data_IF_330540940480
#
_entry.id   IF_330540940480
#
_cell.length_a   1.000
_cell.length_b   1.000
_cell.length_c   1.000
_cell.angle_alpha   90.00
_cell.angle_beta   90.00
_cell.angle_gamma   90.00
#
_symmetry.space_group_name_H-M   'P 1'
#
loop_
_entity.id
_entity.type
_entity.pdbx_description
1 polymer ?
#
# COMPACT_ATOMS: atom_id res chain seq x y z
N UNK A 1 10.42 -7.40 -3.44
CA UNK A 1 9.53 -8.40 -3.77
C UNK A 1 8.06 -7.14 -4.24
N UNK A 2 7.60 -7.26 -5.65
CA UNK A 2 6.36 -6.30 -5.71
C UNK A 2 5.51 -7.31 -6.52
N UNK A 3 3.95 -6.62 -5.73
CA UNK A 3 2.72 -7.66 -5.89
C UNK A 3 1.90 -6.43 -7.00
N UNK A 4 1.14 -6.97 -7.87
CA UNK A 4 -0.09 -6.65 -8.18
C UNK A 4 -1.15 -7.24 -8.18
N UNK A 5 -2.08 -6.46 -8.16
CA UNK A 5 -3.46 -6.92 -7.82
C UNK A 5 -4.65 -6.15 -8.87
N UNK A 6 -5.27 -6.85 -9.48
CA UNK A 6 -6.62 -6.16 -10.47
C UNK A 6 -7.80 -6.08 -9.41
N UNK A 7 -8.37 -5.35 -9.03
CA UNK A 7 -9.87 -5.43 -8.70
C UNK A 7 -10.45 -5.01 -9.34
N UNK A 8 -11.68 -5.46 -9.38
CA UNK A 8 -12.77 -5.18 -10.24
C UNK A 8 -13.91 -4.20 -9.04
N UNK A 9 -14.30 -2.85 -9.70
CA UNK A 9 -15.40 -2.16 -8.77
C UNK A 9 -16.79 -2.14 -9.65
N UNK A 10 -17.68 -2.84 -9.04
CA UNK A 10 -18.38 -3.12 -9.71
C UNK A 10 -19.52 -2.12 -9.62
N UNK A 11 -20.45 -1.31 -10.61
CA UNK A 11 -21.51 -0.60 -10.70
C UNK A 11 -22.63 -0.36 -9.47
N UNK A 12 -22.77 -1.63 -8.67
CA UNK A 12 -23.34 -2.11 -7.52
C UNK A 12 -23.13 -1.61 -6.39
N UNK A 13 -21.27 -1.07 -6.46
CA UNK A 13 -20.64 -1.05 -4.53
C UNK A 13 -21.14 0.28 -4.63
N UNK A 14 -21.66 0.46 -3.17
CA UNK A 14 -21.80 1.55 -2.60
C UNK A 14 -20.70 1.47 -1.38
N UNK A 15 -20.19 3.00 -0.81
CA UNK A 15 -19.31 2.54 0.39
C UNK A 15 -19.87 1.47 1.75
N UNK A 16 -21.42 1.83 1.49
CA UNK A 16 -22.05 0.47 2.89
C UNK A 16 -21.68 -0.66 1.98
N UNK A 17 -21.68 -1.30 1.44
CA UNK A 17 -21.71 -2.70 0.34
C UNK A 17 -19.50 -2.62 -0.25
N UNK A 18 -19.44 -1.53 0.12
CA UNK A 18 -17.93 -1.77 -0.81
C UNK A 18 -16.96 -3.14 -0.50
N UNK A 19 -17.01 -3.62 -1.81
CA UNK A 19 -16.33 -4.58 -2.18
C UNK A 19 -14.65 -4.98 -1.10
N UNK A 20 -14.41 -5.98 -0.66
CA UNK A 20 -13.28 -5.96 0.08
C UNK A 20 -12.54 -7.01 -0.44
N UNK A 21 -11.22 -6.86 -1.11
CA UNK A 21 -10.42 -7.65 -0.90
C UNK A 21 -9.36 -7.46 -0.51
N UNK A 22 -8.38 -9.07 -0.06
CA UNK A 22 -7.49 -9.20 0.54
C UNK A 22 -6.25 -9.41 -0.03
N UNK A 23 -5.34 -8.50 0.24
CA UNK A 23 -3.86 -8.61 -0.37
C UNK A 23 -2.64 -8.96 0.38
N UNK A 24 -2.72 -10.91 -0.33
CA UNK A 24 -1.59 -11.43 0.34
C UNK A 24 0.00 -11.13 -0.17
N UNK A 25 0.81 -10.80 1.24
CA UNK A 25 2.63 -10.04 1.44
C UNK A 25 3.41 -11.09 1.73
N UNK A 26 4.42 -10.95 1.45
CA UNK A 26 5.50 -11.19 2.16
C UNK A 26 5.84 -10.49 3.44
N UNK A 27 5.72 -10.91 4.46
CA UNK A 27 6.55 -10.31 5.43
C UNK A 27 7.65 -9.38 4.88
N UNK A 28 8.05 -7.83 5.71
CA UNK A 28 8.56 -7.06 5.24
C UNK A 28 8.08 -5.91 5.53
N UNK A 29 8.89 -4.60 4.84
CA UNK A 29 8.45 -3.25 4.87
C UNK A 29 8.30 -2.69 3.49
N UNK A 30 6.69 -2.43 3.63
CA UNK A 30 6.00 -1.35 2.28
C UNK A 30 7.05 -0.28 2.45
N UNK A 31 7.48 -0.50 1.06
CA UNK A 31 7.76 1.01 0.66
C UNK A 31 7.54 2.14 -0.89
N UNK A 32 6.67 1.39 -1.50
CA UNK A 32 5.86 2.02 -2.15
C UNK A 32 4.41 1.06 -2.78
N UNK A 33 3.30 1.94 -2.46
CA UNK A 33 2.68 1.53 -2.96
C UNK A 33 1.43 2.71 -3.94
N UNK A 34 1.21 1.98 -5.09
CA UNK A 34 0.73 2.39 -6.52
C UNK A 34 -0.55 1.92 -6.44
N UNK A 35 -1.90 3.00 -6.44
CA UNK A 35 -2.99 2.97 -7.28
C UNK A 35 -3.12 3.29 -8.35
N UNK A 36 -3.12 2.62 -9.41
CA UNK A 36 -3.95 3.03 -11.25
C UNK A 36 -5.35 2.95 -11.19
N UNK A 37 -5.89 4.48 -11.37
CA UNK A 37 -7.36 4.16 -11.68
C UNK A 37 -7.18 4.40 -13.47
N UNK A 38 -8.59 3.47 -13.62
CA UNK A 38 -8.89 3.38 -15.10
C UNK A 38 -8.96 4.50 -15.94
N UNK A 39 -9.00 4.63 -17.13
CA UNK A 39 -9.87 5.95 -17.96
C UNK A 39 -11.57 5.95 -17.71
N UNK A 40 -11.75 6.81 -17.58
CA UNK A 40 -13.20 7.34 -17.34
C UNK A 40 -13.97 7.10 -15.92
N UNK A 41 -13.14 6.43 -15.26
CA UNK A 41 -13.40 6.39 -13.81
C UNK A 41 -14.11 7.80 -12.88
N UNK A 42 -13.54 9.04 -13.72
CA UNK A 42 -14.04 10.05 -13.23
C UNK A 42 -14.26 10.80 -11.90
N UNK A 43 -13.05 10.24 -11.19
CA UNK A 43 -13.12 10.29 -9.62
C UNK A 43 -14.26 9.60 -8.87
N UNK A 44 -14.79 8.78 -9.62
CA UNK A 44 -15.91 8.34 -8.73
C UNK A 44 -15.67 7.00 -8.04
N UNK A 45 -14.80 6.27 -8.42
CA UNK A 45 -13.63 5.39 -7.60
C UNK A 45 -13.00 5.01 -6.58
N UNK A 46 -13.85 4.81 -5.22
CA UNK A 46 -13.11 5.29 -4.22
C UNK A 46 -12.43 3.61 -3.71
N UNK A 47 -11.04 4.34 -3.05
CA UNK A 47 -10.08 3.14 -2.70
C UNK A 47 -9.54 3.45 -0.90
N UNK A 48 -10.07 2.13 -0.88
CA UNK A 48 -9.19 2.36 0.73
C UNK A 48 -8.47 1.12 1.51
N UNK A 49 -7.04 1.29 1.55
CA UNK A 49 -6.78 0.49 2.23
C UNK A 49 -6.09 0.07 3.80
N UNK A 50 -6.25 -0.73 4.18
CA UNK A 50 -6.45 -1.69 5.91
C UNK A 50 -5.65 -2.43 6.05
N UNK A 51 -5.28 -2.12 6.97
CA UNK A 51 -4.16 -3.20 8.22
C UNK A 51 -4.83 -3.99 9.55
N UNK A 52 -4.95 -4.67 9.13
CA UNK A 52 -5.88 -5.48 10.94
C UNK A 52 -6.86 -4.30 11.14
N UNK A 53 -7.92 -4.09 10.36
CA UNK A 53 -8.86 -3.08 10.50
C UNK A 53 -8.20 -1.24 10.81
N UNK A 54 -7.10 -0.87 10.76
CA UNK A 54 -6.90 0.10 10.52
C UNK A 54 -6.37 0.75 9.45
N UNK A 55 -6.91 2.21 8.77
CA UNK A 55 -6.91 2.43 7.88
C UNK A 55 -5.85 2.91 7.58
N UNK A 56 -4.80 2.26 6.67
CA UNK A 56 -3.64 2.85 6.46
C UNK A 56 -3.36 4.40 5.42
N UNK A 57 -4.13 3.94 4.27
CA UNK A 57 -3.88 4.40 3.28
C UNK A 57 -5.73 4.89 2.88
N UNK A 58 -6.16 6.46 2.70
CA UNK A 58 -5.30 7.34 2.97
C UNK A 58 -5.68 7.73 4.54
N UNK A 59 -4.55 8.41 4.65
CA UNK A 59 -3.62 8.92 6.24
C UNK A 59 -4.65 9.57 7.41
N UNK A 60 -6.04 10.46 6.32
CA UNK A 60 -6.43 11.29 6.92
C UNK A 60 -8.14 10.06 6.93
N UNK A 61 -8.53 9.75 8.44
CA UNK A 61 -9.33 8.55 8.62
C UNK A 61 -10.77 8.81 7.90
N UNK A 62 -11.72 8.20 7.26
CA UNK A 62 -12.96 8.49 7.08
C UNK A 62 -13.03 8.83 5.32
N UNK A 63 -12.00 9.37 5.16
CA UNK A 63 -11.54 9.47 3.34
C UNK A 63 -11.03 8.66 2.44
N UNK A 64 -11.30 8.34 1.21
CA UNK A 64 -10.69 7.53 0.54
C UNK A 64 -10.00 7.79 -0.94
N UNK A 65 -9.69 7.43 -1.68
CA UNK A 65 -8.46 7.86 -2.59
C UNK A 65 -9.26 7.68 -4.01
N UNK A 66 -9.14 8.68 -4.69
CA UNK A 66 -10.49 8.25 -6.29
C UNK A 66 -9.04 9.49 -6.83
N UNK A 67 -9.14 9.23 -8.62
CA UNK A 67 -8.53 9.60 -9.61
C UNK A 67 -9.51 8.88 -11.13
N UNK A 68 -9.26 9.65 -11.85
CA UNK A 68 -9.34 9.49 -13.14
C UNK A 68 -7.79 9.33 -14.00
N UNK A 69 -7.90 7.87 -14.96
CA UNK A 69 -6.70 8.08 -16.12
C UNK A 69 -5.05 8.30 -15.29
N UNK A 70 -5.13 7.86 -13.68
CA UNK A 70 -3.44 8.40 -13.29
C UNK A 70 -3.36 7.11 -11.98
N UNK A 71 -2.29 7.16 -12.25
CA UNK A 71 -1.78 6.87 -10.86
C UNK A 71 -1.38 7.46 -9.57
N UNK A 72 -1.68 6.97 -8.29
CA UNK A 72 -1.61 7.42 -7.16
C UNK A 72 -0.47 6.82 -6.40
N UNK A 73 0.89 7.71 -6.23
CA UNK A 73 1.42 6.53 -6.37
C UNK A 73 2.19 7.51 -4.31
N UNK A 74 1.99 6.49 -3.74
CA UNK A 74 3.09 6.94 -2.51
C UNK A 74 4.15 6.07 -1.66
N UNK A 75 5.50 7.21 -0.95
CA UNK A 75 6.45 6.16 -0.32
C UNK A 75 5.60 6.22 1.19
N UNK A 76 5.67 4.71 1.30
CA UNK A 76 5.39 4.48 3.04
C UNK A 76 6.35 3.55 3.33
N UNK A 77 6.57 3.77 4.48
CA UNK A 77 7.80 2.82 6.00
C UNK A 77 6.87 2.17 6.25
N UNK A 78 6.32 1.39 5.93
CA UNK A 78 5.08 0.53 6.78
C UNK A 78 5.11 -0.93 6.81
N UNK A 79 5.90 -1.33 7.94
CA UNK A 79 6.37 -3.23 8.47
C UNK A 79 5.21 -4.14 8.84
N UNK A 80 5.39 -4.68 7.85
CA UNK A 80 4.02 -6.23 8.04
C UNK A 80 5.56 -7.40 8.90
N UNK A 81 4.40 -7.93 9.77
CA UNK A 81 5.29 -8.62 10.62
C UNK A 81 4.48 -10.08 9.82
N UNK A 82 5.61 -11.68 9.97
CA UNK A 82 5.33 -12.51 9.58
C UNK A 82 4.22 -12.76 10.32
N UNK A 83 2.85 -13.59 9.90
CA UNK A 83 2.00 -13.81 9.83
C UNK A 83 0.54 -12.70 9.69
N UNK A 84 0.78 -11.27 10.12
CA UNK A 84 0.20 -10.25 9.86
C UNK A 84 0.14 -9.58 8.22
N UNK A 85 0.42 -10.40 7.44
CA UNK A 85 0.79 -9.91 6.17
C UNK A 85 -0.61 -10.19 5.19
N UNK A 86 -1.48 -9.68 5.42
CA UNK A 86 -2.66 -9.43 4.38
C UNK A 86 -3.04 -7.59 4.78
N UNK A 87 -3.09 -7.30 3.80
CA UNK A 87 -3.56 -6.09 3.62
C UNK A 87 -5.42 -6.33 2.95
N UNK A 88 -6.16 -5.08 3.56
CA UNK A 88 -7.41 -5.43 3.00
C UNK A 88 -7.74 -3.89 2.30
N UNK A 89 -7.86 -3.94 1.24
CA UNK A 89 -8.75 -2.96 -0.41
C UNK A 89 -10.38 -2.78 0.31
N UNK A 90 -10.74 -1.68 0.48
CA UNK A 90 -12.16 -1.70 0.62
C UNK A 90 -12.24 -0.69 -1.13
N UNK A 91 -13.20 -1.03 -1.88
CA UNK A 91 -13.61 -0.26 -3.27
C UNK A 91 -14.94 -0.26 -3.53
N UNK A 92 -15.60 1.12 -3.76
CA UNK A 92 -16.90 1.34 -4.67
C UNK A 92 -16.71 2.20 -5.20
N UNK A 93 -17.60 2.12 -5.99
CA UNK A 93 -18.18 3.25 -6.83
C UNK A 93 -19.90 3.98 -6.74
N UNK A 94 -19.54 5.16 -7.31
CA UNK A 94 -20.46 5.65 -6.88
C UNK A 94 -21.25 6.29 -8.55
N UNK A 95 -20.60 5.85 -9.59
CA UNK A 95 -20.73 5.84 -10.81
C UNK A 95 -21.61 4.39 -11.36
N UNK A 96 -23.41 4.43 -10.82
CA UNK A 96 -24.42 3.21 -11.11
C UNK A 96 -24.05 2.38 -12.42
N UNK A 97 -23.34 2.72 -13.53
CA UNK A 97 -23.87 2.30 -15.16
C UNK A 97 -22.52 1.50 -15.47
N UNK A 98 -21.46 1.77 -15.06
CA UNK A 98 -20.12 1.64 -15.31
C UNK A 98 -19.14 0.60 -14.36
N UNK A 99 -18.48 -1.06 -15.33
CA UNK A 99 -17.51 -1.22 -13.96
C UNK A 99 -16.13 -0.97 -14.51
N UNK A 100 -15.29 -0.51 -13.04
CA UNK A 100 -14.12 -0.20 -13.45
C UNK A 100 -12.99 -1.44 -12.82
N UNK A 101 -11.86 -1.32 -13.41
CA UNK A 101 -10.80 -2.34 -13.03
C UNK A 101 -9.67 -1.40 -12.39
N UNK A 102 -9.41 -1.19 -11.02
CA UNK A 102 -8.74 -0.36 -10.25
C UNK A 102 -7.13 -1.37 -10.23
N UNK A 103 -5.74 -1.19 -10.32
CA UNK A 103 -4.86 -1.81 -10.03
C UNK A 103 -3.95 -1.30 -8.75
N UNK A 104 -3.54 -2.09 -8.12
CA UNK A 104 -2.82 -1.80 -6.78
C UNK A 104 -1.89 -2.77 -6.69
N UNK A 105 -0.60 -2.06 -7.01
CA UNK A 105 0.62 -2.67 -6.76
C UNK A 105 1.57 -2.08 -5.39
N UNK A 106 2.54 -2.83 -4.91
CA UNK A 106 2.92 -3.00 -3.18
C UNK A 106 4.25 -3.56 -4.04
N UNK A 107 5.44 -2.32 -3.14
CA UNK A 107 6.51 -3.11 -3.14
C UNK A 107 6.92 -3.60 -1.33
N UNK A 108 7.69 -4.25 -1.37
CA UNK A 108 7.85 -4.88 -0.08
C UNK A 108 9.47 -5.12 -0.36
N UNK A 109 10.23 -4.77 0.60
CA UNK A 109 11.56 -5.30 1.00
C UNK A 109 11.53 -5.89 2.16
N UNK A 110 12.66 -6.61 2.41
CA UNK A 110 13.21 -6.70 3.61
C UNK A 110 13.77 -5.02 4.59
N UNK A 111 13.37 -5.53 5.90
CA UNK A 111 14.08 -4.39 6.65
C UNK A 111 15.78 -4.01 6.69
N UNK A 112 16.17 -5.12 6.42
CA UNK A 112 17.95 -4.66 6.42
C UNK A 112 18.58 -4.20 4.91
N UNK A 113 17.57 -4.21 4.19
CA UNK A 113 17.32 -3.16 2.69
C UNK A 113 17.54 -2.10 2.68
N UNK A 114 16.72 -1.53 3.73
CA UNK A 114 15.80 -0.14 3.93
C UNK A 114 16.24 0.52 4.67
N UNK A 115 17.11 -0.37 5.77
CA UNK A 115 17.97 0.41 6.92
C UNK A 115 19.27 -0.28 6.81
N UNK A 116 20.05 -0.03 6.06
CA UNK A 116 21.33 -0.86 5.84
C UNK A 116 22.37 -0.80 6.83
N UNK A 117 22.03 0.03 7.64
CA UNK A 117 23.05 0.35 8.37
C UNK A 117 22.30 0.08 10.29
N UNK A 118 23.45 -1.02 11.00
CA UNK A 118 22.70 -0.95 12.34
C UNK A 118 22.78 -0.21 13.61
N UNK A 119 22.20 0.74 14.46
CA UNK A 119 22.11 1.50 15.49
C UNK A 119 24.09 1.60 15.98
N UNK A 120 24.50 0.61 15.67
CA UNK A 120 26.01 1.02 16.05
C UNK A 120 26.48 1.02 15.07
N UNK A 121 26.61 0.45 14.09
CA UNK A 121 27.17 1.24 12.46
C UNK A 121 27.07 2.96 12.74
N UNK A 122 25.89 3.17 12.63
CA UNK A 122 25.77 4.62 12.82
C UNK A 122 26.05 5.40 13.49
N UNK A 123 26.30 4.57 14.98
CA UNK A 123 26.90 5.33 16.03
C UNK A 123 28.39 5.47 15.42
N UNK A 124 29.24 4.07 15.08
CA UNK A 124 30.25 4.21 14.61
C UNK A 124 30.92 5.07 13.57
N UNK A 125 30.12 5.64 12.77
CA UNK A 125 30.35 6.37 11.34
C UNK A 125 30.01 8.11 12.05
N UNK A 126 29.05 8.44 12.72
CA UNK A 126 28.56 9.45 13.37
C UNK A 126 29.75 10.05 14.52
N UNK A 127 30.87 8.61 15.06
CA UNK A 127 31.86 9.43 15.81
C UNK A 127 33.11 9.14 15.12
N UNK A 128 33.27 8.85 13.51
CA UNK A 128 34.34 9.26 13.12
C UNK A 128 35.30 7.67 13.60
N UNK A 129 34.34 6.51 14.35
CA UNK A 129 35.16 5.36 14.57
C UNK A 129 35.16 4.10 12.64
N UNK A 130 36.14 3.73 12.55
CA UNK A 130 36.57 2.60 11.54
C UNK A 130 36.01 1.42 11.88
N UNK A 131 35.01 0.33 11.05
CA UNK A 131 34.44 -0.75 11.67
C UNK A 131 35.66 -1.47 12.30
N UNK A 132 35.04 -2.31 13.57
CA UNK A 132 35.69 -3.51 13.93
C UNK A 132 35.44 -4.60 12.57
N UNK A 133 36.45 -5.46 12.60
CA UNK A 133 36.29 -6.23 11.34
C UNK A 133 35.86 -7.09 11.88
N UNK A 134 34.33 -7.49 11.39
CA UNK A 134 33.90 -8.51 11.13
C UNK A 134 34.21 -10.01 11.92
N UNK A 135 34.17 -10.25 12.82
CA UNK A 135 34.05 -12.04 12.82
C UNK A 135 32.58 -12.71 12.74
#
# INVERSE_FOLDING_TARGET
MFYSYNITVTSATTEATAETTKLHLSAGVIHQIDILFPVNANREVYVKIFDAGYQLMPSNPEDAIRANNTVISTREFFEIPVGGNILTVKSWNVHATDDFMISVNIGVLPRRILQPFSFKELLAAALGMEEPAGE
#
